data_IF_321019662944
#
_entry.id   IF_321019662944
#
_cell.length_a   1.000
_cell.length_b   1.000
_cell.length_c   1.000
_cell.angle_alpha   90.00
_cell.angle_beta   90.00
_cell.angle_gamma   90.00
#
_symmetry.space_group_name_H-M   'P 1'
#
loop_
_entity.id
_entity.type
_entity.pdbx_description
1 polymer ?
#
# COMPACT_ATOMS: atom_id res chain seq x y z
N UNK A 1 -33.76 5.60 -24.50
CA UNK A 1 -32.28 5.56 -24.17
C UNK A 1 -32.39 5.46 -22.59
N UNK A 2 -31.48 4.34 -22.53
CA UNK A 2 -30.77 3.85 -21.06
C UNK A 2 -29.99 4.66 -20.95
N UNK A 3 -30.20 5.35 -19.90
CA UNK A 3 -29.09 6.22 -18.82
C UNK A 3 -28.05 5.38 -18.11
N UNK A 4 -26.91 4.86 -18.72
CA UNK A 4 -25.90 4.11 -17.83
C UNK A 4 -25.52 4.44 -16.70
N UNK A 5 -26.08 4.18 -15.38
CA UNK A 5 -26.22 4.81 -14.04
C UNK A 5 -24.79 4.74 -13.64
N UNK A 6 -23.81 6.14 -13.31
CA UNK A 6 -22.73 6.29 -12.94
C UNK A 6 -22.46 5.22 -11.82
N UNK A 7 -21.29 4.19 -12.00
CA UNK A 7 -21.05 3.30 -10.85
C UNK A 7 -19.85 4.69 -9.88
N UNK A 8 -20.61 4.49 -8.76
CA UNK A 8 -19.78 5.56 -7.61
C UNK A 8 -18.93 4.72 -6.44
N UNK A 9 -18.33 5.30 -6.04
CA UNK A 9 -16.93 4.72 -5.21
C UNK A 9 -17.56 3.57 -3.88
N UNK A 10 -18.81 4.40 -3.50
CA UNK A 10 -19.17 3.32 -3.01
C UNK A 10 -19.09 1.53 -3.48
N UNK A 11 -19.99 1.54 -4.35
CA UNK A 11 -20.30 0.55 -5.55
C UNK A 11 -19.06 -0.43 -5.62
N UNK A 12 -17.49 0.61 -5.86
CA UNK A 12 -16.68 0.02 -5.92
C UNK A 12 -16.03 -0.65 -5.28
N UNK A 13 -15.92 -0.28 -3.71
CA UNK A 13 -15.85 -0.10 -2.66
C UNK A 13 -16.47 -1.88 -2.14
N UNK A 14 -17.90 -2.22 -2.10
CA UNK A 14 -18.08 -3.20 -2.41
C UNK A 14 -17.72 -4.30 -3.42
N UNK A 15 -17.28 -3.82 -4.53
CA UNK A 15 -16.85 -5.40 -5.29
C UNK A 15 -15.18 -5.40 -5.22
N UNK A 16 -14.26 -4.44 -4.22
CA UNK A 16 -13.05 -4.62 -4.04
C UNK A 16 -13.04 -5.68 -2.71
N UNK A 17 -14.17 -5.35 -1.59
CA UNK A 17 -14.71 -6.55 -0.44
C UNK A 17 -14.86 -8.07 -1.20
N UNK A 18 -15.88 -7.86 -2.30
CA UNK A 18 -15.80 -9.56 -2.52
C UNK A 18 -14.99 -10.21 -3.49
N UNK A 19 -14.17 -9.13 -3.89
CA UNK A 19 -13.25 -10.01 -4.85
C UNK A 19 -12.33 -10.94 -4.58
N UNK A 20 -11.73 -12.06 -5.31
CA UNK A 20 -10.66 -12.78 -4.56
C UNK A 20 -9.11 -12.63 -5.28
N UNK A 21 -9.26 -11.84 -6.23
CA UNK A 21 -7.87 -11.80 -7.16
C UNK A 21 -7.33 -10.25 -5.93
N UNK A 22 -7.29 -10.08 -5.07
CA UNK A 22 -5.75 -9.45 -3.96
C UNK A 22 -6.13 -9.82 -2.98
N UNK A 23 -5.08 -9.93 -2.18
CA UNK A 23 -4.46 -10.15 -1.16
C UNK A 23 -5.99 -9.48 0.63
N UNK A 24 -6.20 -9.40 1.16
CA UNK A 24 -6.97 -9.01 2.43
C UNK A 24 -5.94 -7.96 2.69
N UNK A 25 -5.12 -7.96 2.67
CA UNK A 25 -4.08 -6.60 3.14
C UNK A 25 -4.04 -5.40 1.62
N UNK A 26 -4.45 -5.87 0.42
CA UNK A 26 -4.85 -5.26 -0.76
C UNK A 26 -5.95 -4.48 -0.67
N UNK A 27 -7.02 -5.20 -0.32
CA UNK A 27 -8.38 -5.09 -0.21
C UNK A 27 -8.42 -3.99 0.84
N UNK A 28 -7.81 -3.82 2.18
CA UNK A 28 -7.78 -2.75 3.48
C UNK A 28 -7.11 -1.40 2.43
N UNK A 29 -5.98 -1.51 2.25
CA UNK A 29 -5.77 -0.52 0.96
C UNK A 29 -6.67 0.32 -0.06
N UNK A 30 -7.14 -0.74 -1.03
CA UNK A 30 -8.29 -0.23 -1.78
C UNK A 30 -9.43 0.51 -1.12
N UNK A 31 -9.72 0.31 -0.07
CA UNK A 31 -10.77 0.84 0.49
C UNK A 31 -10.75 2.07 0.97
N UNK A 32 -9.60 1.83 1.65
CA UNK A 32 -8.99 3.39 1.98
C UNK A 32 -8.63 4.31 1.21
N UNK A 33 -8.48 3.84 0.15
CA UNK A 33 -8.37 4.50 -1.12
C UNK A 33 -9.51 5.54 -1.68
N UNK A 34 -10.51 4.87 -1.20
CA UNK A 34 -11.67 5.01 -1.44
C UNK A 34 -12.64 5.99 -1.09
N UNK A 35 -11.91 6.31 0.44
CA UNK A 35 -12.02 7.05 0.98
C UNK A 35 -11.73 8.69 0.27
N UNK A 36 -10.55 8.72 -0.16
CA UNK A 36 -9.81 9.59 -1.14
C UNK A 36 -10.57 10.10 -2.67
N UNK A 37 -11.10 9.19 -3.45
CA UNK A 37 -11.72 8.79 -4.52
C UNK A 37 -12.60 10.02 -4.72
N UNK A 38 -12.10 10.99 -6.04
CA UNK A 38 -12.99 11.91 -6.76
C UNK A 38 -14.29 11.51 -7.37
N UNK A 39 -15.25 11.63 -7.85
CA UNK A 39 -16.75 11.55 -8.58
C UNK A 39 -16.47 10.58 -9.67
N UNK A 40 -15.20 11.15 -10.24
CA UNK A 40 -14.67 10.27 -11.28
C UNK A 40 -13.87 8.93 -10.69
N UNK A 41 -13.53 8.49 -9.68
CA UNK A 41 -12.91 7.42 -8.80
C UNK A 41 -10.98 7.80 -9.26
N UNK A 42 -10.91 8.70 -9.41
CA UNK A 42 -9.18 9.14 -9.69
C UNK A 42 -9.34 9.36 -7.70
N UNK A 43 -7.96 8.59 -7.58
CA UNK A 43 -7.26 9.45 -6.27
C UNK A 43 -5.99 9.79 -6.75
N UNK A 44 -5.28 11.05 -5.61
CA UNK A 44 -4.15 11.60 -5.76
C UNK A 44 -3.41 11.57 -4.44
N UNK A 45 -2.67 10.87 -3.97
CA UNK A 45 -2.31 10.73 -2.45
C UNK A 45 -0.50 10.48 -2.59
N UNK A 46 0.18 11.27 -1.97
CA UNK A 46 1.31 10.78 -1.61
C UNK A 46 1.58 9.04 -0.89
N UNK A 47 2.66 8.67 -1.45
CA UNK A 47 3.22 7.53 -0.61
C UNK A 47 3.16 7.05 0.89
N UNK A 48 3.89 8.12 0.72
CA UNK A 48 4.72 8.29 2.66
C UNK A 48 3.52 8.40 3.38
N UNK A 49 2.36 9.55 2.83
CA UNK A 49 0.87 9.79 3.64
C UNK A 49 0.58 8.30 3.95
N UNK A 50 0.20 7.65 2.32
CA UNK A 50 -0.76 6.41 3.10
C UNK A 50 0.18 5.51 3.78
N UNK A 51 1.50 5.46 3.52
CA UNK A 51 1.90 4.69 4.46
C UNK A 51 2.03 4.91 6.18
N UNK A 52 2.29 6.27 6.41
CA UNK A 52 1.97 6.92 7.75
C UNK A 52 0.44 6.18 8.42
N UNK A 53 -0.39 6.61 7.47
CA UNK A 53 -2.21 6.41 7.84
C UNK A 53 -2.64 5.18 7.81
N UNK A 54 -1.96 4.06 7.17
CA UNK A 54 -2.15 2.86 7.33
C UNK A 54 -1.14 2.10 8.19
N UNK A 55 0.13 2.08 9.01
CA UNK A 55 1.42 1.84 9.72
C UNK A 55 2.00 0.85 8.88
N UNK A 56 2.58 1.37 8.05
CA UNK A 56 3.10 0.19 7.09
C UNK A 56 4.18 1.39 6.30
N UNK A 57 4.90 0.47 5.82
CA UNK A 57 6.49 0.72 4.86
C UNK A 57 5.76 0.86 4.05
N UNK A 58 6.45 2.44 3.05
CA UNK A 58 6.32 2.63 1.40
C UNK A 58 6.05 1.82 0.80
N UNK A 59 7.37 0.78 0.86
CA UNK A 59 7.69 -0.80 0.17
C UNK A 59 6.61 -0.97 0.03
N UNK A 60 5.95 -1.46 0.98
CA UNK A 60 4.70 -2.19 1.26
C UNK A 60 3.25 -1.79 0.51
N UNK A 61 3.20 0.05 0.02
CA UNK A 61 2.26 0.56 -0.23
C UNK A 61 2.81 0.28 -1.95
N UNK A 62 4.18 0.30 -2.12
CA UNK A 62 4.32 -0.22 -3.43
C UNK A 62 3.88 -1.86 -4.14
N UNK A 63 4.25 -2.63 -3.41
CA UNK A 63 3.14 -3.69 -3.69
C UNK A 63 2.38 -3.96 -3.99
N UNK A 64 1.21 -3.44 -2.28
CA UNK A 64 -0.41 -3.49 -2.88
C UNK A 64 -0.78 -2.72 -3.88
N UNK A 65 0.06 -1.30 -4.28
CA UNK A 65 0.00 -0.21 -5.64
C UNK A 65 -0.03 -1.64 -6.80
N UNK A 66 1.26 -2.32 -6.82
CA UNK A 66 1.24 -3.18 -7.81
C UNK A 66 0.21 -4.39 -8.03
N UNK A 67 0.09 -5.12 -7.09
CA UNK A 67 -0.95 -5.83 -6.53
C UNK A 67 -2.27 -5.85 -7.16
N UNK A 68 -3.06 -4.62 -6.71
CA UNK A 68 -4.31 -3.75 -7.29
C UNK A 68 -3.93 -3.58 -8.43
N UNK A 69 -3.58 -3.37 -9.23
CA UNK A 69 -3.47 -3.19 -10.41
C UNK A 69 -3.12 -4.28 -11.61
N UNK A 70 -2.47 -5.01 -11.01
CA UNK A 70 -2.08 -6.51 -11.92
C UNK A 70 -3.58 -7.21 -11.38
N UNK A 71 -4.74 -7.08 -10.66
CA UNK A 71 -6.14 -7.52 -10.18
C UNK A 71 -6.85 -6.36 -10.89
N UNK A 72 -6.66 -5.40 -11.38
CA UNK A 72 -7.52 -4.68 -12.31
C UNK A 72 -8.11 -3.83 -11.69
N UNK A 73 -8.02 -3.68 -10.24
CA UNK A 73 -8.98 -2.53 -9.43
C UNK A 73 -8.28 -0.90 -9.69
N UNK A 74 -6.76 -0.95 -10.23
CA UNK A 74 -6.07 0.42 -10.42
C UNK A 74 -6.00 0.84 -11.80
N UNK A 75 -5.80 2.13 -11.87
CA UNK A 75 -5.03 1.96 -13.38
C UNK A 75 -3.95 3.50 -13.49
N UNK A 76 -2.53 3.34 -13.58
CA UNK A 76 -2.42 4.51 -13.82
C UNK A 76 -2.27 5.82 -15.06
N UNK A 77 -3.25 6.77 -14.21
CA UNK A 77 -3.50 8.16 -15.47
C UNK A 77 -2.11 9.03 -15.13
N UNK A 78 -1.23 9.53 -13.92
CA UNK A 78 -0.18 10.33 -13.80
C UNK A 78 0.62 9.55 -13.19
N UNK A 79 1.71 8.84 -13.89
CA UNK A 79 3.15 8.03 -13.30
C UNK A 79 3.29 9.32 -12.20
N UNK A 80 3.75 8.82 -11.08
CA UNK A 80 4.41 9.60 -9.80
C UNK A 80 6.02 10.00 -10.22
N UNK A 81 6.57 11.02 -10.17
CA UNK A 81 7.78 11.78 -10.45
C UNK A 81 8.36 12.80 -9.48
N UNK A 82 9.52 13.13 -9.06
CA UNK A 82 10.00 13.80 -8.03
C UNK A 82 9.32 15.36 -8.05
N UNK A 83 8.46 15.60 -6.68
CA UNK A 83 7.77 16.71 -6.94
C UNK A 83 6.05 16.46 -7.54
N UNK A 84 6.10 15.40 -8.15
CA UNK A 84 4.81 14.92 -8.77
C UNK A 84 4.29 13.68 -7.96
N UNK A 85 2.97 13.75 -7.52
CA UNK A 85 2.39 12.23 -6.84
C UNK A 85 1.46 12.03 -8.15
N UNK A 86 1.50 10.58 -7.55
CA UNK A 86 0.77 9.54 -8.89
C UNK A 86 -0.71 9.89 -8.62
N UNK A 87 -1.45 9.77 -9.95
CA UNK A 87 -2.66 9.63 -9.83
C UNK A 87 -3.14 8.53 -10.68
N UNK A 88 -4.24 8.12 -9.55
CA UNK A 88 -4.71 6.84 -9.98
C UNK A 88 -6.03 6.39 -10.16
N UNK A 89 -6.77 6.04 -11.53
CA UNK A 89 -7.79 5.43 -11.69
C UNK A 89 -8.45 3.99 -10.98
N UNK A 90 -9.66 4.09 -10.02
CA UNK A 90 -10.39 2.86 -9.79
C UNK A 90 -11.09 2.57 -11.11
N UNK A 91 -10.95 1.47 -11.57
CA UNK A 91 -11.69 0.56 -12.36
C UNK A 91 -12.11 -0.57 -11.66
N UNK A 92 -13.33 -1.15 -12.11
CA UNK A 92 -14.27 -2.38 -12.24
C UNK A 92 -13.60 -3.43 -12.81
N UNK A 93 -13.45 -4.85 -12.37
CA UNK A 93 -12.54 -5.65 -12.96
C UNK A 93 -13.65 -6.29 -14.34
N UNK A 94 -13.35 -5.97 -15.32
CA UNK A 94 -14.18 -6.52 -16.49
C UNK A 94 -13.81 -8.30 -16.15
N UNK A 95 -14.88 -8.68 -15.77
CA UNK A 95 -14.46 -10.16 -15.82
C UNK A 95 -13.45 -10.50 -16.83
N UNK A 96 -12.45 -11.16 -16.63
CA UNK A 96 -11.11 -11.82 -17.12
C UNK A 96 -11.86 -13.24 -18.03
N UNK A 97 -13.24 -12.78 -18.16
CA UNK A 97 -13.25 -14.27 -19.60
C UNK A 97 -12.94 -13.94 -20.87
N UNK A 98 -11.81 -12.97 -21.30
CA UNK A 98 -11.71 -13.08 -22.45
C UNK A 98 -9.93 -12.83 -22.12
N UNK A 99 -9.61 -13.52 -21.50
CA UNK A 99 -8.13 -14.05 -22.02
C UNK A 99 -6.91 -14.08 -23.42
N UNK A 100 -8.00 -13.86 -24.21
CA UNK A 100 -7.45 -14.11 -25.66
C UNK A 100 -6.78 -12.40 -26.30
N UNK A 101 -7.47 -11.05 -25.93
CA UNK A 101 -7.24 -9.75 -25.98
C UNK A 101 -5.50 -9.46 -25.88
N UNK A 102 -4.85 -10.72 -25.11
CA UNK A 102 -2.99 -9.65 -24.76
C UNK A 102 -2.68 -9.64 -26.34
N UNK A 103 -2.73 -8.27 -26.81
CA UNK A 103 -1.12 -8.00 -27.21
C UNK A 103 -0.92 -8.73 -28.39
N UNK A 104 -1.21 -8.79 -29.42
CA UNK A 104 -0.40 -9.02 -30.63
C UNK A 104 0.16 -7.74 -31.02
N UNK A 105 0.74 -6.74 -30.35
CA UNK A 105 2.02 -5.79 -30.48
C UNK A 105 2.97 -5.53 -30.25
N UNK A 106 3.98 -6.12 -30.88
CA UNK A 106 5.60 -6.28 -30.98
C UNK A 106 6.22 -6.84 -30.98
N UNK A 107 6.09 -8.13 -31.78
CA UNK A 107 6.81 -9.11 -31.66
C UNK A 107 7.90 -9.21 -33.38
N UNK A 108 7.96 -8.06 -33.83
CA UNK A 108 8.54 -7.94 -34.91
C UNK A 108 9.91 -6.95 -35.10
N UNK A 109 9.98 -6.81 -34.33
CA UNK A 109 11.22 -5.88 -34.07
C UNK A 109 12.55 -6.36 -33.35
N UNK A 110 12.38 -8.06 -33.55
CA UNK A 110 14.18 -8.74 -33.17
C UNK A 110 14.70 -9.18 -34.42
N UNK A 111 14.68 -8.95 -35.44
CA UNK A 111 15.17 -9.41 -36.68
C UNK A 111 16.60 -8.63 -37.27
N UNK A 112 16.76 -7.64 -36.42
CA UNK A 112 18.20 -6.24 -37.07
C UNK A 112 19.00 -6.02 -35.60
N UNK A 113 19.23 -7.17 -34.78
CA UNK A 113 20.73 -6.86 -34.02
C UNK A 113 21.40 -8.26 -34.03
N UNK A 114 21.84 -9.09 -35.36
CA UNK A 114 22.98 -9.81 -35.94
C UNK A 114 24.14 -9.10 -36.28
N UNK A 115 24.86 -8.30 -35.67
CA UNK A 115 26.17 -7.86 -35.60
C UNK A 115 26.59 -6.60 -34.58
N UNK A 116 27.59 -7.53 -33.90
CA UNK A 116 28.48 -7.34 -33.22
C UNK A 116 29.18 -7.91 -32.49
N UNK A 117 30.43 -8.72 -33.65
CA UNK A 117 31.48 -9.23 -32.96
C UNK A 117 32.21 -8.28 -32.34
N UNK A 118 32.02 -8.95 -30.75
CA UNK A 118 33.04 -8.23 -29.78
C UNK A 118 33.85 -9.72 -28.54
N UNK A 119 34.84 -9.22 -28.27
CA UNK A 119 35.44 -10.22 -27.99
C UNK A 119 35.71 -10.79 -26.04
N UNK A 120 35.35 -12.08 -26.25
CA UNK A 120 35.85 -12.62 -24.69
C UNK A 120 36.84 -11.95 -24.13
N UNK A 121 36.48 -11.23 -23.13
CA UNK A 121 37.09 -10.49 -21.77
C UNK A 121 36.63 -11.57 -20.22
N UNK A 122 37.91 -12.36 -20.10
CA UNK A 122 37.58 -13.21 -19.31
C UNK A 122 38.59 -12.42 -17.91
N UNK A 123 37.85 -11.86 -17.06
CA UNK A 123 37.76 -11.14 -15.96
C UNK A 123 37.44 -11.54 -14.42
N UNK A 124 38.10 -12.47 -14.03
CA UNK A 124 37.95 -12.87 -12.26
C UNK A 124 37.86 -11.86 -11.03
N UNK A 125 36.39 -11.55 -10.95
CA UNK A 125 36.48 -10.79 -9.71
C UNK A 125 37.09 -11.55 -8.44
N UNK A 126 37.70 -10.93 -8.19
CA UNK A 126 38.34 -11.89 -6.37
C UNK A 126 37.07 -11.40 -5.56
N UNK A 127 36.87 -12.82 -4.69
CA UNK A 127 35.72 -12.17 -3.66
C UNK A 127 36.36 -11.40 -2.59
N UNK A 128 36.26 -10.45 -1.76
CA UNK A 128 36.23 -9.93 -1.09
C UNK A 128 35.71 -10.32 0.01
N UNK A 129 36.68 -10.68 1.57
CA UNK A 129 36.07 -11.32 2.74
C UNK A 129 35.26 -10.39 3.32
N UNK A 130 34.07 -10.50 3.54
CA UNK A 130 32.90 -10.06 4.35
C UNK A 130 33.36 -9.66 5.93
N UNK A 131 33.82 -8.33 5.83
CA UNK A 131 34.18 -8.04 7.57
C UNK A 131 32.97 -8.48 8.74
N UNK A 132 33.53 -9.00 10.11
CA UNK A 132 32.47 -9.73 10.90
C UNK A 132 32.31 -8.12 11.65
N UNK A 133 30.65 -8.52 11.78
CA UNK A 133 29.76 -7.72 12.33
C UNK A 133 30.16 -7.43 13.78
N UNK A 134 30.29 -6.36 14.72
CA UNK A 134 30.89 -6.59 15.48
C UNK A 134 28.96 -6.03 16.77
N UNK A 135 28.67 -6.92 17.12
CA UNK A 135 27.92 -6.65 18.03
C UNK A 135 27.98 -5.75 18.98
N UNK A 136 26.87 -4.55 19.30
CA UNK A 136 27.09 -3.19 19.61
C UNK A 136 25.75 -3.61 20.61
N UNK A 137 25.69 -3.94 21.68
CA UNK A 137 24.67 -3.98 22.70
C UNK A 137 23.44 -2.85 22.73
N UNK A 138 22.37 -3.16 22.52
CA UNK A 138 20.75 -2.27 22.92
C UNK A 138 21.14 -1.92 24.33
N UNK A 139 21.26 -0.82 25.06
CA UNK A 139 20.47 -0.34 26.47
C UNK A 139 19.13 -1.01 26.87
N UNK A 140 18.99 -1.95 28.16
CA UNK A 140 17.77 -1.57 28.23
C UNK A 140 17.27 -0.38 29.02
N UNK A 141 16.16 -0.14 28.31
CA UNK A 141 15.21 1.16 28.91
C UNK A 141 14.57 0.51 30.00
N UNK A 142 14.43 0.28 30.84
CA UNK A 142 13.06 -0.13 31.73
C UNK A 142 12.70 1.42 32.56
N UNK A 143 12.07 1.87 31.90
CA UNK A 143 10.79 2.50 32.64
C UNK A 143 9.75 2.42 32.57
N UNK A 144 9.34 2.08 34.63
CA UNK A 144 8.25 1.99 34.98
C UNK A 144 7.70 2.54 35.45
N UNK A 145 6.75 2.94 34.97
CA UNK A 145 6.03 4.17 35.04
C UNK A 145 4.85 3.55 36.42
N UNK A 146 4.43 3.95 37.20
CA UNK A 146 3.40 3.90 37.76
C UNK A 146 1.81 3.65 36.88
N UNK A 147 1.04 2.99 36.82
CA UNK A 147 -0.47 2.73 36.16
C UNK A 147 -1.18 3.50 37.01
N UNK A 148 -0.93 4.45 37.45
CA UNK A 148 -2.84 5.34 37.68
C UNK A 148 -3.54 5.52 37.03
N UNK A 149 -4.34 4.45 37.24
CA UNK A 149 -5.99 4.39 36.07
C UNK A 149 -6.48 5.63 36.57
N UNK A 150 -6.57 6.19 35.21
CA UNK A 150 -7.42 7.74 35.27
C UNK A 150 -9.15 8.02 35.76
N UNK A 151 -9.16 6.85 36.47
CA UNK A 151 -10.62 6.20 36.37
C UNK A 151 -11.91 6.72 38.03
N UNK A 152 -10.73 6.39 38.40
CA UNK A 152 -11.01 6.51 40.27
C UNK A 152 -10.30 7.42 41.09
N UNK A 153 -10.38 8.54 41.20
CA UNK A 153 -9.70 9.40 41.87
C UNK A 153 -10.67 9.43 43.49
N UNK A 154 -11.76 9.06 43.87
CA UNK A 154 -12.42 9.24 44.99
C UNK A 154 -12.44 8.27 45.87
N UNK A 155 -12.96 6.73 45.44
CA UNK A 155 -13.61 5.81 46.17
C UNK A 155 -12.63 4.87 46.23
N UNK A 156 -11.82 5.09 46.25
CA UNK A 156 -10.58 3.72 47.25
C UNK A 156 -10.78 2.12 46.94
N UNK A 157 -11.93 2.04 45.85
CA UNK A 157 -11.74 0.43 45.30
C UNK A 157 -10.69 -0.27 44.43
N UNK A 158 -10.47 -1.51 44.56
CA UNK A 158 -8.90 -2.05 43.83
C UNK A 158 -9.52 -2.21 42.64
N UNK A 159 -8.61 -1.82 41.58
CA UNK A 159 -8.73 -2.24 40.02
C UNK A 159 -9.37 -3.30 39.50
N UNK A 160 -10.25 -3.48 39.12
CA UNK A 160 -11.03 -4.95 38.22
C UNK A 160 -9.50 -5.15 36.99
N UNK A 161 -9.10 -6.58 37.71
CA UNK A 161 -8.36 -7.23 36.61
C UNK A 161 -7.90 -7.48 35.32
N UNK A 162 -9.17 -6.92 34.50
CA UNK A 162 -9.70 -6.57 33.30
C UNK A 162 -9.43 -5.28 32.49
N UNK A 163 -9.01 -4.56 33.30
CA UNK A 163 -8.82 -3.35 32.73
C UNK A 163 -7.30 -3.04 31.80
N UNK A 164 -6.20 -4.21 31.38
CA UNK A 164 -5.40 -4.71 30.77
C UNK A 164 -5.91 -4.46 29.14
N UNK A 165 -6.15 -2.75 28.21
CA UNK A 165 -5.93 -3.00 27.10
C UNK A 165 -6.41 -1.49 26.76
N UNK A 166 -7.47 -1.05 27.02
CA UNK A 166 -8.42 0.24 26.40
C UNK A 166 -7.05 0.98 26.67
N UNK A 167 -7.13 1.61 25.50
CA UNK A 167 -6.19 2.44 24.59
C UNK A 167 -7.00 3.72 24.52
N UNK A 168 -7.26 4.74 25.44
CA UNK A 168 -8.11 5.65 24.76
C UNK A 168 -7.44 6.59 23.55
N UNK A 169 -8.21 6.52 22.18
CA UNK A 169 -8.12 7.47 21.52
C UNK A 169 -8.42 9.05 21.63
N UNK A 170 -7.72 9.88 21.86
CA UNK A 170 -7.53 11.41 22.19
C UNK A 170 -8.75 11.63 20.78
N UNK A 171 -9.56 12.12 20.85
CA UNK A 171 -10.10 13.46 19.50
C UNK A 171 -11.16 14.19 20.49
N UNK A 172 -10.46 15.35 20.29
CA UNK A 172 -11.26 16.69 20.81
C UNK A 172 -10.49 17.81 20.49
N UNK A 173 -10.81 18.06 18.90
CA UNK A 173 -11.79 19.37 19.06
C UNK A 173 -10.32 20.73 19.24
N UNK A 174 -10.17 21.05 18.06
CA UNK A 174 -9.95 22.75 18.20
C UNK A 174 -10.72 23.62 16.97
N UNK A 175 -12.18 24.44 17.74
CA UNK A 175 -13.18 24.89 16.45
C UNK A 175 -12.76 26.36 17.77
N UNK A 176 -11.71 27.38 16.83
CA UNK A 176 -12.33 28.90 17.31
C UNK A 176 -11.64 29.26 16.30
#
# INVERSE_FOLDING_TARGET
MVTRRKRTAEEWRRVVFRTQLVSARTKLYLVYLADFMDAGRRVSRERRLVAADLGVGERTVDRMTNEARDGGFLSTIVPGRKGVTAVYQGLFPTSQRDSSCRAELDADDLSQRDSYGGPEMSETVALKPRSARQHVGAPVVTTDAPSTCPYHADDGLPCPTDCRGYSPSSNEEAAS
#
